data_IF_071857857558
#
_entry.id   IF_071857857558
#
_cell.length_a   1.000
_cell.length_b   1.000
_cell.length_c   1.000
_cell.angle_alpha   90.00
_cell.angle_beta   90.00
_cell.angle_gamma   90.00
#
_symmetry.space_group_name_H-M   'P 1'
#
loop_
_entity.id
_entity.type
_entity.pdbx_description
1 polymer ?
#
# COMPACT_ATOMS: atom_id res chain seq x y z
N UNK A 1 -9.38 2.48 -13.35
CA UNK A 1 -10.13 1.86 -15.03
C UNK A 1 -9.78 0.57 -15.05
N UNK A 2 -10.78 -0.39 -14.48
CA UNK A 2 -10.47 -1.83 -14.21
C UNK A 2 -10.96 -2.73 -15.41
N UNK A 3 -10.35 -3.37 -15.84
CA UNK A 3 -10.26 -4.01 -17.23
C UNK A 3 -10.82 -5.42 -16.44
N UNK A 4 -12.20 -5.94 -16.70
CA UNK A 4 -13.20 -6.86 -16.43
C UNK A 4 -12.13 -7.99 -16.46
N UNK A 5 -11.20 -8.70 -17.43
CA UNK A 5 -10.26 -9.46 -16.58
C UNK A 5 -9.15 -9.35 -16.33
N UNK A 6 -8.41 -10.77 -15.74
CA UNK A 6 -7.19 -10.31 -14.96
C UNK A 6 -6.13 -10.42 -15.76
N UNK A 7 -6.38 -11.11 -16.87
CA UNK A 7 -5.24 -11.09 -17.70
C UNK A 7 -5.07 -10.01 -18.28
N UNK A 8 -6.01 -8.70 -18.80
CA UNK A 8 -5.63 -7.72 -19.14
C UNK A 8 -5.24 -6.87 -18.09
N UNK A 9 -5.16 -7.10 -16.75
CA UNK A 9 -4.94 -6.22 -15.53
C UNK A 9 -3.30 -6.40 -15.92
N UNK A 10 -2.86 -8.00 -15.80
CA UNK A 10 -1.52 -8.00 -15.92
C UNK A 10 -1.15 -7.43 -16.51
N UNK A 11 -1.12 -7.79 -18.41
CA UNK A 11 -0.71 -7.46 -19.68
C UNK A 11 -0.65 -5.35 -18.99
N UNK A 12 -1.42 -5.05 -18.46
CA UNK A 12 -1.37 -3.63 -18.18
C UNK A 12 -0.02 -3.35 -17.51
N UNK A 13 0.09 -4.16 -16.29
CA UNK A 13 1.14 -4.10 -15.26
C UNK A 13 2.46 -4.35 -16.30
N UNK A 14 2.58 -5.22 -16.81
CA UNK A 14 3.93 -6.06 -17.77
C UNK A 14 4.01 -4.40 -18.71
N UNK A 15 2.93 -4.52 -19.40
CA UNK A 15 3.16 -3.13 -19.94
C UNK A 15 3.54 -1.91 -19.48
N UNK A 16 3.25 -1.49 -18.52
CA UNK A 16 4.21 -0.43 -17.71
C UNK A 16 5.43 -0.78 -17.19
N UNK A 17 5.52 -1.62 -17.09
CA UNK A 17 6.98 -2.01 -16.59
C UNK A 17 8.03 -2.32 -17.59
N UNK A 18 7.53 -2.46 -18.99
CA UNK A 18 8.32 -2.45 -19.93
C UNK A 18 8.78 -1.30 -20.45
N UNK A 19 7.62 -0.41 -20.58
CA UNK A 19 8.03 1.43 -21.17
C UNK A 19 8.43 2.05 -20.22
N UNK A 20 7.99 1.83 -19.00
CA UNK A 20 8.28 2.85 -18.18
C UNK A 20 9.11 2.15 -16.85
N UNK A 21 10.44 3.32 -16.55
CA UNK A 21 11.24 3.96 -15.37
C UNK A 21 10.86 4.57 -14.33
N UNK A 22 11.12 3.75 -13.00
CA UNK A 22 10.52 4.57 -11.84
C UNK A 22 11.41 5.52 -11.70
N UNK A 23 12.85 6.11 -11.97
CA UNK A 23 13.48 7.44 -11.48
C UNK A 23 13.11 8.12 -13.01
N UNK A 24 12.42 8.06 -13.90
CA UNK A 24 11.63 9.18 -14.51
C UNK A 24 10.19 9.08 -14.12
N UNK A 25 9.59 7.99 -14.10
CA UNK A 25 8.05 7.63 -13.76
C UNK A 25 7.74 7.34 -12.39
N UNK A 26 7.87 8.02 -11.04
CA UNK A 26 7.68 7.45 -9.81
C UNK A 26 6.10 6.81 -9.95
N UNK A 27 5.70 7.28 -10.43
CA UNK A 27 3.68 6.74 -10.37
C UNK A 27 3.91 5.50 -10.41
N UNK A 28 4.14 4.51 -11.36
CA UNK A 28 4.32 3.39 -11.88
C UNK A 28 4.33 2.63 -10.59
N UNK A 29 5.40 2.60 -9.82
CA UNK A 29 5.64 2.23 -8.43
C UNK A 29 3.96 2.19 -7.74
N UNK A 30 3.77 3.46 -7.98
CA UNK A 30 2.60 3.04 -7.26
C UNK A 30 0.86 2.41 -8.00
N UNK A 31 1.22 2.15 -9.01
CA UNK A 31 0.10 1.25 -9.76
C UNK A 31 0.59 -0.34 -9.34
N UNK A 32 1.58 -0.38 -9.51
CA UNK A 32 2.25 -1.29 -8.46
C UNK A 32 1.81 -2.14 -7.66
N UNK A 33 2.28 -1.50 -6.54
CA UNK A 33 1.35 -1.13 -5.25
C UNK A 33 -0.24 -1.45 -5.55
N UNK A 34 -0.95 -0.81 -5.91
CA UNK A 34 -2.03 -0.91 -6.20
C UNK A 34 -2.67 -2.73 -7.24
N UNK A 35 -1.61 -2.79 -7.59
CA UNK A 35 -1.89 -4.74 -8.50
C UNK A 35 -1.39 -5.23 -7.15
N UNK A 36 -0.87 -4.97 -6.08
CA UNK A 36 -0.27 -6.01 -5.36
C UNK A 36 -2.02 -5.89 -4.49
N UNK A 37 -2.87 -5.33 -4.13
CA UNK A 37 -3.93 -5.80 -3.62
C UNK A 37 -5.23 -6.60 -4.86
N UNK A 38 -4.78 -6.36 -6.21
CA UNK A 38 -5.63 -7.55 -6.99
C UNK A 38 -6.29 -8.20 -6.39
N UNK A 39 -7.61 -9.15 -7.38
CA UNK A 39 -8.15 -10.06 -6.49
C UNK A 39 -7.66 -11.51 -7.14
N UNK A 40 -7.04 -11.55 -8.71
CA UNK A 40 -6.48 -12.32 -8.85
C UNK A 40 -4.57 -12.34 -8.56
N UNK A 41 -4.54 -14.00 -8.26
CA UNK A 41 -3.05 -14.11 -7.95
C UNK A 41 -2.33 -13.65 -8.94
N UNK A 42 -2.74 -13.65 -10.23
CA UNK A 42 -1.53 -13.89 -11.23
C UNK A 42 -1.06 -12.58 -11.41
N UNK A 43 -2.17 -11.37 -11.14
CA UNK A 43 -1.99 -10.17 -11.35
C UNK A 43 -0.87 -9.43 -10.12
N UNK A 44 -1.26 -9.97 -9.21
CA UNK A 44 -0.75 -9.86 -7.52
C UNK A 44 0.92 -9.60 -7.82
N UNK A 45 0.97 -11.16 -8.73
CA UNK A 45 2.58 -11.94 -8.64
C UNK A 45 3.32 -10.91 -9.74
N UNK A 46 2.17 -10.65 -10.92
CA UNK A 46 3.44 -9.56 -11.99
C UNK A 46 3.23 -8.10 -11.42
N UNK A 47 2.98 -7.88 -10.10
CA UNK A 47 2.85 -6.39 -9.82
C UNK A 47 4.17 -6.89 -8.85
N UNK A 48 4.26 -7.56 -8.03
CA UNK A 48 5.33 -8.05 -6.96
C UNK A 48 6.33 -7.97 -7.74
N UNK A 49 6.63 -9.01 -9.35
CA UNK A 49 7.98 -9.50 -10.29
C UNK A 49 8.40 -8.01 -10.62
N UNK A 50 7.64 -7.22 -10.79
CA UNK A 50 7.62 -5.54 -11.82
C UNK A 50 8.56 -4.66 -10.78
N UNK A 51 7.91 -4.41 -9.81
CA UNK A 51 8.50 -3.85 -8.31
C UNK A 51 10.24 -5.05 -8.21
N UNK A 52 10.02 -5.76 -8.62
CA UNK A 52 11.64 -6.44 -8.12
C UNK A 52 12.30 -6.13 -9.57
N UNK A 53 12.03 -6.19 -10.76
CA UNK A 53 12.95 -5.74 -11.57
C UNK A 53 13.14 -4.06 -11.75
N UNK A 54 12.10 -3.55 -11.18
CA UNK A 54 12.35 -1.80 -11.35
C UNK A 54 13.72 -1.38 -10.26
N UNK A 55 13.83 -1.95 -8.96
CA UNK A 55 14.28 -2.02 -7.91
C UNK A 55 16.05 -2.46 -8.37
N UNK A 56 15.70 -3.73 -9.49
CA UNK A 56 17.11 -4.43 -9.52
C UNK A 56 17.62 -3.17 -10.39
N UNK A 57 16.64 -2.93 -11.23
CA UNK A 57 17.90 -1.55 -11.83
C UNK A 57 18.09 -0.37 -11.45
N UNK A 58 16.96 0.06 -10.68
CA UNK A 58 17.30 1.22 -10.18
C UNK A 58 17.13 1.38 -8.14
N UNK A 59 17.97 0.90 -7.49
CA UNK A 59 17.98 0.54 -6.17
C UNK A 59 17.75 2.22 -5.58
N UNK A 60 17.79 2.96 -6.18
CA UNK A 60 17.35 4.68 -5.29
C UNK A 60 15.80 4.54 -5.60
N UNK A 61 14.95 3.62 -6.08
CA UNK A 61 13.57 3.93 -6.00
C UNK A 61 12.59 3.12 -4.77
N UNK A 62 13.95 2.67 -4.07
CA UNK A 62 13.09 1.98 -2.70
C UNK A 62 13.26 2.67 -1.74
N UNK A 63 11.92 2.39 -1.75
CA UNK A 63 11.24 3.57 -0.32
C UNK A 63 10.07 2.78 0.70
N UNK A 64 10.20 3.44 1.79
CA UNK A 64 9.93 2.91 2.87
C UNK A 64 8.41 2.38 2.63
N UNK A 65 7.36 2.76 2.17
CA UNK A 65 5.84 2.68 1.24
C UNK A 65 6.42 1.27 0.55
N UNK A 66 6.92 1.19 -0.48
CA UNK A 66 6.96 0.02 -0.80
C UNK A 66 7.72 -0.87 -0.44
N UNK A 67 8.53 -0.94 0.50
CA UNK A 67 8.97 -2.15 1.36
C UNK A 67 8.13 -2.74 2.65
N UNK A 68 6.82 -1.23 3.41
CA UNK A 68 5.86 -2.22 3.85
C UNK A 68 4.55 -2.38 3.13
N UNK A 69 4.71 -2.26 1.70
CA UNK A 69 3.09 -3.14 0.65
C UNK A 69 4.34 -4.36 0.08
N UNK A 70 5.60 -4.54 0.33
CA UNK A 70 6.18 -5.91 -0.24
C UNK A 70 5.75 -7.17 1.30
N UNK A 71 6.25 -6.49 2.23
CA UNK A 71 5.86 -7.09 3.51
C UNK A 71 4.33 -7.63 3.55
N UNK A 72 3.46 -6.95 3.53
CA UNK A 72 2.04 -7.38 3.56
C UNK A 72 1.95 -8.81 2.38
N UNK A 73 2.40 -8.36 0.91
CA UNK A 73 2.83 -9.38 0.46
C UNK A 73 3.56 -10.72 0.52
N UNK A 74 3.99 -10.76 1.55
CA UNK A 74 5.04 -11.63 2.15
C UNK A 74 3.69 -13.13 3.00
N UNK A 75 2.83 -12.44 3.51
CA UNK A 75 1.44 -12.63 3.91
C UNK A 75 0.34 -13.40 2.63
N UNK A 76 0.22 -13.28 1.39
CA UNK A 76 -0.36 -13.80 0.83
C UNK A 76 -0.23 -15.18 0.83
N UNK A 77 -1.39 -15.83 0.05
CA UNK A 77 -2.37 -17.44 -0.13
C UNK A 77 -1.22 -17.93 -1.10
N UNK A 78 -0.63 -16.79 -2.27
CA UNK A 78 -0.33 -17.83 -3.19
C UNK A 78 1.10 -17.27 -3.04
N UNK A 79 1.95 -18.50 -3.33
CA UNK A 79 2.97 -19.15 -2.98
C UNK A 79 4.10 -17.81 -4.28
N UNK A 80 3.21 -18.02 -5.39
CA UNK A 80 4.46 -17.02 -6.16
C UNK A 80 4.25 -15.14 -5.83
N UNK A 81 3.19 -14.72 -5.58
CA UNK A 81 3.12 -13.47 -5.06
C UNK A 81 4.16 -13.43 -3.56
N UNK A 82 4.45 -14.63 -2.60
CA UNK A 82 5.15 -14.57 -1.82
C UNK A 82 6.57 -14.71 -1.82
N UNK A 83 7.06 -15.09 -3.15
CA UNK A 83 8.32 -15.54 -3.62
C UNK A 83 8.76 -13.78 -4.37
N UNK A 84 7.58 -13.78 -5.20
CA UNK A 84 8.33 -12.38 -5.72
C UNK A 84 7.94 -11.29 -5.01
N UNK A 85 7.34 -11.27 -4.22
CA UNK A 85 8.06 -9.99 -2.83
C UNK A 85 9.21 -10.49 -2.08
N UNK A 86 9.29 -11.49 -1.84
CA UNK A 86 10.59 -12.08 -0.98
C UNK A 86 11.59 -11.38 -2.12
N UNK A 87 11.90 -12.23 -3.71
CA UNK A 87 13.12 -11.46 -4.37
C UNK A 87 12.94 -9.80 -4.62
N UNK A 88 12.27 -9.07 -4.65
CA UNK A 88 11.47 -7.06 -4.68
C UNK A 88 12.24 -7.06 -3.34
N UNK A 89 12.31 -7.53 -2.18
CA UNK A 89 12.63 -7.61 -0.52
C UNK A 89 14.20 -7.00 -0.75
N UNK A 90 14.28 -8.13 -1.27
CA UNK A 90 16.03 -8.32 -1.13
C UNK A 90 16.86 -7.52 -2.76
N UNK A 91 16.22 -7.41 -3.21
CA UNK A 91 16.32 -6.12 -4.14
C UNK A 91 16.67 -4.89 -3.52
N UNK A 92 16.10 -4.68 -2.49
CA UNK A 92 16.34 -3.40 -1.72
C UNK A 92 17.23 -3.36 -0.15
N UNK A 93 17.63 -4.62 -0.25
CA UNK A 93 18.68 -5.11 0.71
C UNK A 93 18.41 -5.33 1.92
N UNK A 94 16.80 -6.03 1.65
CA UNK A 94 16.36 -7.02 2.77
C UNK A 94 16.81 -8.23 2.87
N UNK A 95 16.62 -9.42 4.02
CA UNK A 95 16.82 -10.56 4.08
C UNK A 95 15.54 -10.62 4.61
N UNK A 96 15.07 -11.63 3.44
CA UNK A 96 13.47 -12.02 4.52
C UNK A 96 14.00 -13.46 4.85
N UNK A 97 14.09 -13.50 6.44
CA UNK A 97 14.19 -14.59 7.03
C UNK A 97 12.72 -14.99 7.55
N UNK A 98 12.56 -16.65 7.13
CA UNK A 98 11.35 -17.38 7.47
C UNK A 98 11.68 -17.84 9.15
N UNK A 99 10.72 -16.99 9.68
CA UNK A 99 10.47 -17.04 10.88
C UNK A 99 9.96 -18.37 11.11
N UNK A 100 10.86 -19.11 11.59
CA UNK A 100 11.00 -20.86 12.22
C UNK A 100 9.60 -20.66 12.96
N UNK A 101 8.31 -21.14 12.38
CA UNK A 101 7.21 -21.66 13.03
C UNK A 101 7.85 -22.82 13.37
N UNK A 102 8.78 -23.01 14.22
CA UNK A 102 8.89 -24.68 15.12
C UNK A 102 7.22 -25.19 15.24
N UNK A 103 6.79 -25.60 14.86
CA UNK A 103 5.17 -25.69 14.94
C UNK A 103 4.72 -26.34 13.91
N UNK A 104 4.57 -26.20 12.52
CA UNK A 104 4.18 -26.95 11.57
C UNK A 104 5.02 -27.65 10.89
N UNK A 105 5.62 -28.82 11.49
CA UNK A 105 5.90 -29.78 10.62
C UNK A 105 4.73 -30.29 10.27
N UNK A 106 4.66 -31.49 9.34
CA UNK A 106 4.58 -32.62 8.54
C UNK A 106 2.95 -32.75 8.47
N UNK A 107 2.33 -31.69 8.05
CA UNK A 107 0.93 -31.73 7.81
C UNK A 107 0.60 -30.36 6.80
N UNK A 108 0.77 -30.15 6.06
CA UNK A 108 0.25 -29.25 4.56
C UNK A 108 0.30 -30.33 3.24
N UNK A 109 0.02 -31.35 3.43
CA UNK A 109 -0.77 -32.36 2.52
C UNK A 109 -2.30 -32.37 2.75
N UNK A 110 -2.58 -31.79 0.99
CA UNK A 110 -4.28 -31.79 0.53
C UNK A 110 -5.19 -30.69 1.93
N UNK A 111 -5.63 -29.40 1.11
CA UNK A 111 -6.58 -28.75 1.58
C UNK A 111 -6.85 -28.09 3.23
N UNK A 112 -6.31 -28.05 3.77
CA UNK A 112 -6.38 -27.84 5.19
C UNK A 112 -5.93 -26.10 5.86
N UNK A 113 -5.66 -25.79 5.02
CA UNK A 113 -5.42 -23.68 5.30
C UNK A 113 -6.41 -23.16 4.91
N UNK A 114 -8.18 -24.09 5.04
CA UNK A 114 -9.72 -22.57 5.11
C UNK A 114 -9.93 -23.16 6.08
N UNK A 115 -10.12 -22.56 7.42
CA UNK A 115 -10.95 -22.95 8.64
C UNK A 115 -10.56 -22.20 9.83
N UNK A 116 -10.79 -20.66 10.20
CA UNK A 116 -10.66 -20.41 11.29
C UNK A 116 -9.11 -19.48 11.49
N UNK A 117 -8.97 -18.59 11.56
CA UNK A 117 -7.87 -18.04 12.89
C UNK A 117 -6.74 -17.56 12.86
N UNK A 118 -6.02 -16.84 11.57
CA UNK A 118 -4.99 -16.31 11.71
C UNK A 118 -5.33 -14.92 12.86
N UNK A 119 -4.97 -15.37 14.32
CA UNK A 119 -5.73 -13.77 15.14
C UNK A 119 -4.19 -13.09 14.91
N UNK A 120 -4.41 -12.10 15.74
CA UNK A 120 -3.83 -10.59 15.47
C UNK A 120 -2.70 -10.87 15.71
N UNK A 121 -1.96 -12.02 15.89
CA UNK A 121 -0.03 -12.45 15.68
C UNK A 121 0.27 -13.06 15.31
N UNK A 122 0.62 -11.74 14.16
CA UNK A 122 1.42 -12.46 12.85
C UNK A 122 2.74 -14.20 13.01
N UNK A 123 2.21 -14.68 12.59
CA UNK A 123 3.80 -15.20 11.51
C UNK A 123 4.08 -14.08 10.53
N UNK A 124 4.83 -13.05 10.80
CA UNK A 124 4.92 -12.02 10.26
C UNK A 124 6.59 -12.47 9.54
N UNK A 125 7.04 -12.80 8.33
CA UNK A 125 7.92 -12.98 7.44
C UNK A 125 8.60 -11.14 7.83
N UNK A 126 9.40 -10.41 8.47
CA UNK A 126 10.15 -10.16 8.86
C UNK A 126 11.47 -9.84 8.00
N UNK A 127 11.04 -8.66 6.96
CA UNK A 127 12.24 -8.13 6.27
C UNK A 127 13.29 -7.64 7.52
N UNK A 128 14.54 -8.20 7.40
CA UNK A 128 15.75 -7.73 8.11
C UNK A 128 16.64 -7.12 7.15
N UNK A 129 16.95 -5.72 7.80
CA UNK A 129 18.03 -5.03 7.07
C UNK A 129 19.42 -5.89 7.23
N UNK A 130 19.80 -6.00 6.14
CA UNK A 130 21.18 -6.81 6.24
C UNK A 130 22.37 -5.54 7.22
N UNK A 131 23.08 -6.21 7.44
CA UNK A 131 23.89 -5.69 8.23
C UNK A 131 24.95 -4.67 7.89
N UNK A 132 24.46 -3.46 7.66
CA UNK A 132 26.41 -2.58 7.19
C UNK A 132 27.06 -2.47 7.85
N UNK A 133 28.21 -2.14 7.05
CA UNK A 133 29.74 -2.34 7.48
C UNK A 133 29.37 -0.91 8.51
N UNK A 134 30.01 -0.95 9.69
CA UNK A 134 30.55 0.25 10.63
C UNK A 134 30.75 2.07 9.76
N UNK A 135 30.05 2.92 10.00
CA UNK A 135 29.88 4.48 11.54
C UNK A 135 30.85 5.21 10.48
N UNK A 136 30.60 6.71 10.74
CA UNK A 136 30.48 6.98 12.17
C UNK A 136 29.04 8.09 12.85
N UNK A 137 28.57 7.97 13.88
CA UNK A 137 28.42 8.40 14.96
C UNK A 137 27.63 9.80 14.80
N UNK A 138 26.39 9.82 14.98
CA UNK A 138 25.60 11.32 15.46
C UNK A 138 26.40 12.31 15.87
N UNK A 139 25.52 13.58 15.58
CA UNK A 139 25.54 14.88 16.30
C UNK A 139 24.72 14.73 17.34
N UNK A 140 24.69 15.46 18.22
CA UNK A 140 23.79 15.59 19.82
C UNK A 140 22.47 16.45 19.15
N UNK A 141 21.47 15.93 19.92
CA UNK A 141 20.33 16.76 20.22
C UNK A 141 20.28 18.18 20.12
N UNK A 142 20.08 19.15 19.11
CA UNK A 142 19.84 20.25 19.50
C UNK A 142 18.39 20.93 20.19
N UNK A 143 18.38 21.22 21.32
CA UNK A 143 16.81 21.47 21.94
C UNK A 143 15.92 22.39 21.05
N UNK A 144 15.01 21.65 21.47
CA UNK A 144 13.49 21.57 20.54
C UNK A 144 13.23 23.63 20.31
N UNK A 145 13.05 24.46 18.83
CA UNK A 145 12.58 25.35 18.98
C UNK A 145 10.44 25.36 19.59
N UNK A 146 10.57 26.63 20.16
CA UNK A 146 9.50 26.83 21.16
C UNK A 146 8.02 26.38 20.04
N UNK A 147 6.75 26.08 20.42
CA UNK A 147 5.47 26.45 18.99
C UNK A 147 5.59 27.87 18.56
N UNK A 148 4.84 27.80 17.87
CA UNK A 148 4.42 28.81 17.49
C UNK A 148 3.35 29.20 17.81
N UNK A 149 2.84 30.35 17.87
CA UNK A 149 1.58 30.63 18.37
C UNK A 149 0.13 30.47 17.21
N UNK A 150 -0.42 30.03 17.87
CA UNK A 150 -1.86 29.62 17.38
C UNK A 150 -1.96 30.47 15.94
N UNK A 151 -2.46 29.92 14.82
CA UNK A 151 -3.10 30.75 14.17
C UNK A 151 -4.84 30.98 14.15
N UNK A 152 -4.82 32.49 15.05
CA UNK A 152 -6.58 33.22 15.33
C UNK A 152 -7.30 33.12 14.31
N UNK A 153 -8.80 31.77 14.67
CA UNK A 153 -9.61 31.94 13.99
C UNK A 153 -10.18 33.30 13.84
N UNK A 154 -9.88 33.75 12.53
CA UNK A 154 -10.80 34.91 12.24
C UNK A 154 -12.57 34.22 12.04
N UNK A 155 -13.11 35.29 13.06
CA UNK A 155 -14.30 35.16 13.38
C UNK A 155 -15.04 36.34 12.31
N UNK A 156 -15.72 37.05 11.67
CA UNK A 156 -16.18 37.93 11.82
C UNK A 156 -17.77 37.97 12.53
N UNK A 157 -17.52 38.50 13.46
CA UNK A 157 -18.95 39.00 14.24
C UNK A 157 -19.61 39.55 13.44
N UNK A 158 -20.77 39.43 13.63
CA UNK A 158 -21.88 40.64 12.60
C UNK A 158 -22.20 41.02 11.09
N UNK A 159 -22.35 40.19 10.49
CA UNK A 159 -24.01 40.58 9.64
C UNK A 159 -25.22 40.64 10.36
N UNK A 160 -25.34 42.30 10.15
CA UNK A 160 -26.43 42.77 10.89
C UNK A 160 -27.34 41.88 9.98
N UNK A 161 -28.37 41.81 10.63
CA UNK A 161 -30.14 41.37 10.34
C UNK A 161 -30.26 42.41 9.02
N UNK A 162 -30.76 41.60 7.99
CA UNK A 162 -31.91 42.25 7.28
C UNK A 162 -32.42 40.98 6.39
N UNK A 163 -33.10 39.91 6.35
CA UNK A 163 -33.19 39.04 5.70
C UNK A 163 -35.11 39.19 5.70
N UNK A 164 -36.12 39.51 4.75
CA UNK A 164 -37.65 39.16 4.95
C UNK A 164 -37.77 37.57 4.69
N UNK A 165 -38.21 37.31 5.89
CA UNK A 165 -38.99 35.79 5.55
C UNK A 165 -40.09 35.70 4.23
N UNK A 166 -39.85 34.48 3.20
CA UNK A 166 -40.59 34.06 2.64
C UNK A 166 -40.80 32.87 3.23
N UNK A 167 -42.19 32.08 3.63
CA UNK A 167 -42.40 31.14 4.10
C UNK A 167 -43.15 30.25 2.90
N UNK A 168 -42.20 29.67 1.73
CA UNK A 168 -42.56 28.71 1.28
C UNK A 168 -44.10 27.84 1.97
N UNK A 169 -44.57 27.18 1.37
CA UNK A 169 -45.76 26.36 2.27
C UNK A 169 -45.98 25.36 1.01
N UNK A 170 -45.53 24.10 1.75
CA UNK A 170 -45.76 22.91 0.57
C UNK A 170 -46.99 22.45 0.91
N UNK A 171 -48.19 23.37 -0.17
CA UNK A 171 -49.42 22.31 -0.16
C UNK A 171 -49.81 22.54 -1.50
N UNK A 172 -49.25 22.10 -2.58
CA UNK A 172 -49.77 21.79 -3.35
C UNK A 172 -49.88 20.26 -4.32
N UNK A 173 -48.72 19.40 -3.58
CA UNK A 173 -48.41 18.47 -3.99
C UNK A 173 -49.52 17.18 -4.69
N UNK A 174 -50.57 17.62 -4.25
CA UNK A 174 -51.92 16.84 -4.36
C UNK A 174 -52.97 17.19 -5.47
N UNK A 175 -53.27 17.25 -6.99
CA UNK A 175 -54.17 17.50 -7.51
C UNK A 175 -53.63 18.00 -9.44
N UNK A 176 -53.55 17.20 -10.11
CA UNK A 176 -54.51 16.89 -11.39
C UNK A 176 -54.29 15.35 -11.95
N UNK A 177 -55.64 14.30 -11.61
CA UNK A 177 -56.02 13.64 -12.51
C UNK A 177 -56.96 14.72 -13.98
N UNK A 178 -56.83 14.66 -14.79
CA UNK A 178 -57.49 15.01 -15.87
C UNK A 178 -56.98 14.76 -16.72
#
# INVERSE_FOLDING_TARGET
>A
MTACYAKDRRAAIEKLGNRYDCCCHPEIMNAFVYGLNDSDERVRAEAADEIGDQLRKNRCCCSPCLVSALTCALADCDRKVRRQAEEALEACGYEVVDGCCGGCADSCGAGACCGNGCGAAGCGATPVAAPAHAAPAAPEAVPAPAPPEEPQAYFPSRLHNTQPKTRSSLAGLFGLVR
#
